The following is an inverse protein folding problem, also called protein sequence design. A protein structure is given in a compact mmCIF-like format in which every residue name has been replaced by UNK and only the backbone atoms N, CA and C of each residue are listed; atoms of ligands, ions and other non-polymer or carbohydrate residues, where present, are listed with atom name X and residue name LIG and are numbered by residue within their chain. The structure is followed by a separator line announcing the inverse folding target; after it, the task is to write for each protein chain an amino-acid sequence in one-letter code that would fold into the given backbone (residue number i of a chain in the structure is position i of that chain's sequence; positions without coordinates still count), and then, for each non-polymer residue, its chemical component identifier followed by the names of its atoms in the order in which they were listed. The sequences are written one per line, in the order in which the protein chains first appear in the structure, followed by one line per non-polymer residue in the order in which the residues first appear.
data_IF_363808257567
#
_entry.id   IF_363808257567
#
_cell.length_a   1.000
_cell.length_b   1.000
_cell.length_c   1.000
_cell.angle_alpha   90.00
_cell.angle_beta   90.00
_cell.angle_gamma   90.00
#
_symmetry.space_group_name_H-M   'P 1'
#
loop_
_entity.id
_entity.type
_entity.pdbx_description
1 polymer ?
#
# COMPACT_ATOMS: atom_id res chain seq x y z
N UNK A 1 -14.34 7.75 4.45
CA UNK A 1 -13.59 6.35 4.86
C UNK A 1 -13.39 6.03 6.44
N UNK A 2 -13.05 4.51 6.21
CA UNK A 2 -12.82 3.70 7.49
C UNK A 2 -11.82 2.77 7.74
N UNK A 3 -10.64 3.31 8.72
CA UNK A 3 -9.26 2.55 8.55
C UNK A 3 -9.21 1.87 10.41
N UNK A 4 -8.64 0.60 10.15
CA UNK A 4 -8.45 -0.23 10.98
C UNK A 4 -7.10 0.21 11.88
N UNK A 5 -7.08 -0.85 12.85
CA UNK A 5 -5.99 -0.42 13.72
C UNK A 5 -4.63 -0.93 13.07
N UNK A 6 -3.45 -0.09 13.09
CA UNK A 6 -2.20 0.19 12.49
C UNK A 6 -1.95 0.47 11.53
N UNK A 7 -2.97 0.96 10.96
CA UNK A 7 -2.42 1.23 9.31
C UNK A 7 -1.59 2.49 9.33
N UNK A 8 -0.58 2.33 8.30
CA UNK A 8 0.49 3.21 8.33
C UNK A 8 0.19 4.08 6.94
N UNK A 9 -0.10 5.42 7.03
CA UNK A 9 -0.16 6.62 5.54
C UNK A 9 1.05 7.17 5.37
N UNK A 10 1.89 6.93 5.03
CA UNK A 10 3.40 7.27 5.18
C UNK A 10 3.76 8.23 4.02
N UNK A 11 5.44 8.57 3.86
CA UNK A 11 5.84 8.76 2.84
C UNK A 11 6.93 7.64 2.55
N UNK A 12 7.39 7.89 1.45
CA UNK A 12 7.97 6.69 1.02
C UNK A 12 9.66 6.95 1.27
N UNK A 13 9.94 8.18 0.45
CA UNK A 13 11.68 8.79 0.89
C UNK A 13 11.09 10.80 1.19
N UNK A 14 12.75 10.60 1.23
CA UNK A 14 12.38 12.70 1.02
C UNK A 14 13.63 12.71 -0.20
N UNK A 15 13.37 13.51 -1.14
CA UNK A 15 13.97 13.97 -1.93
C UNK A 15 15.38 15.21 -1.50
N UNK A 16 16.84 15.23 -1.24
CA UNK A 16 17.82 15.77 -0.96
C UNK A 16 17.83 17.06 -2.10
N UNK A 17 17.99 17.89 -1.75
CA UNK A 17 18.80 19.28 -2.35
C UNK A 17 20.51 18.34 -2.77
N UNK A 18 20.77 19.21 -3.62
CA UNK A 18 22.45 19.52 -4.05
C UNK A 18 23.42 19.29 -3.16
N UNK A 19 22.93 20.25 -1.94
CA UNK A 19 23.72 20.32 -0.46
C UNK A 19 23.43 19.24 0.31
N UNK A 20 22.85 18.33 -0.20
CA UNK A 20 22.03 17.08 0.65
C UNK A 20 21.12 17.61 2.00
N UNK A 21 20.38 18.28 1.89
CA UNK A 21 19.53 19.15 3.02
C UNK A 21 18.08 18.47 2.18
N UNK A 22 17.54 17.79 3.19
CA UNK A 22 15.86 17.53 2.80
C UNK A 22 15.12 18.14 2.60
N UNK A 23 14.09 18.54 1.36
CA UNK A 23 13.54 18.84 0.59
C UNK A 23 12.11 18.98 1.47
N UNK A 24 12.05 20.51 2.14
CA UNK A 24 10.92 19.97 2.76
C UNK A 24 9.35 21.23 2.23
N UNK A 25 8.18 20.61 2.32
CA UNK A 25 6.98 21.37 2.32
C UNK A 25 6.14 20.56 0.65
N UNK A 26 7.20 19.66 0.47
CA UNK A 26 6.73 18.93 -0.74
C UNK A 26 5.37 18.13 -0.28
N UNK A 27 3.87 17.38 -0.75
CA UNK A 27 3.27 16.60 -0.35
C UNK A 27 3.51 15.25 -0.91
N UNK A 28 3.52 14.46 0.05
CA UNK A 28 4.35 13.43 0.06
C UNK A 28 3.69 11.84 1.04
N UNK A 29 2.26 12.50 1.50
CA UNK A 29 1.46 11.00 1.79
C UNK A 29 0.88 10.49 1.03
N UNK A 30 -0.11 9.65 1.37
CA UNK A 30 -1.18 9.29 0.50
C UNK A 30 -2.44 10.24 0.01
N UNK A 31 -3.10 10.03 -0.55
CA UNK A 31 -4.28 10.85 -0.73
C UNK A 31 -5.50 9.54 -0.82
N UNK A 32 -6.28 9.57 0.39
CA UNK A 32 -7.25 8.67 0.19
C UNK A 32 -8.99 9.40 -0.27
N UNK A 33 -9.70 8.85 -1.42
CA UNK A 33 -11.11 9.50 -1.33
C UNK A 33 -11.62 8.82 -0.72
N UNK A 34 -13.13 9.27 -0.87
CA UNK A 34 -14.43 8.64 -0.62
C UNK A 34 -14.32 7.25 -0.37
N UNK A 35 -14.92 6.79 0.92
CA UNK A 35 -16.03 5.49 0.56
C UNK A 35 -14.49 4.06 0.96
N UNK A 36 -13.37 4.94 0.86
CA UNK A 36 -11.96 3.70 0.87
C UNK A 36 -11.93 2.99 2.43
N UNK A 37 -11.89 2.17 2.09
CA UNK A 37 -11.76 0.49 3.47
C UNK A 37 -10.19 0.42 3.39
N UNK A 38 -9.42 0.41 4.34
CA UNK A 38 -8.05 0.23 4.39
C UNK A 38 -8.18 -0.83 6.11
N UNK A 39 -8.09 -2.23 5.96
CA UNK A 39 -7.50 -2.78 6.66
C UNK A 39 -6.51 -3.20 7.46
N UNK A 40 -6.56 -3.69 8.48
CA UNK A 40 -5.68 -3.66 10.01
C UNK A 40 -4.32 -3.86 9.55
N UNK A 41 -3.08 -3.21 9.52
CA UNK A 41 -1.77 -3.34 9.15
C UNK A 41 -1.44 -3.01 7.48
N UNK A 42 -2.36 -2.73 7.38
CA UNK A 42 -1.70 -1.98 5.96
C UNK A 42 -0.83 -0.86 6.05
N UNK A 43 0.32 -0.66 5.11
CA UNK A 43 0.95 0.48 4.78
C UNK A 43 1.11 0.79 3.79
N UNK A 44 0.86 2.30 3.47
CA UNK A 44 0.48 3.24 2.76
C UNK A 44 1.59 3.99 2.13
N UNK A 45 2.52 4.16 1.09
CA UNK A 45 3.40 4.97 1.63
C UNK A 45 3.61 5.69 0.23
N UNK A 46 4.42 7.06 0.47
CA UNK A 46 4.43 7.91 -0.86
C UNK A 46 3.10 8.52 -1.49
N UNK A 47 3.23 9.60 -2.45
CA UNK A 47 2.34 10.41 -2.85
C UNK A 47 1.30 9.73 -3.99
N UNK A 48 0.89 8.64 -3.86
CA UNK A 48 -0.29 7.59 -4.27
C UNK A 48 -1.47 8.76 -3.62
N UNK A 49 -2.65 7.65 -4.93
CA UNK A 49 -3.92 7.56 -4.92
C UNK A 49 -4.52 6.65 -4.50
N UNK A 50 -5.37 6.32 -3.42
CA UNK A 50 -6.45 5.54 -3.21
C UNK A 50 -8.24 6.03 -3.41
N UNK A 51 -8.41 4.86 -4.99
CA UNK A 51 -9.26 5.96 -5.43
C UNK A 51 -10.75 5.36 -4.55
N UNK A 52 -12.02 5.99 -4.97
CA UNK A 52 -13.16 6.22 -4.10
C UNK A 52 -13.60 4.51 -4.13
N UNK A 53 -14.21 4.48 -2.86
CA UNK A 53 -14.44 2.68 -2.92
C UNK A 53 -13.87 1.58 -2.81
N UNK A 54 -12.57 2.22 -3.22
CA UNK A 54 -11.40 1.12 -2.99
C UNK A 54 -11.43 0.49 -1.52
N UNK A 55 -11.03 -0.82 -1.60
CA UNK A 55 -10.74 -1.47 -0.29
C UNK A 55 -9.20 -2.17 -0.48
N UNK A 56 -8.67 -1.52 0.59
CA UNK A 56 -7.20 -2.38 1.14
C UNK A 56 -6.80 -3.94 2.07
N UNK A 57 -6.87 -4.28 1.40
CA UNK A 57 -6.76 -5.71 2.43
C UNK A 57 -5.67 -5.48 3.92
N UNK A 58 -5.97 -5.86 5.09
CA UNK A 58 -4.93 -6.20 6.28
C UNK A 58 -3.08 -6.70 5.55
N UNK A 59 -2.43 -6.02 6.28
CA UNK A 59 -0.87 -6.31 5.70
C UNK A 59 -0.65 -6.17 4.14
N UNK A 60 -1.37 -5.29 3.89
CA UNK A 60 -0.86 -5.23 2.41
C UNK A 60 0.15 -4.09 2.54
N UNK A 61 1.26 -4.43 1.62
CA UNK A 61 2.45 -3.15 1.64
C UNK A 61 1.99 -2.31 0.37
N UNK A 62 1.60 -0.89 0.17
CA UNK A 62 1.37 -0.17 -1.35
C UNK A 62 2.68 1.30 -1.38
N UNK A 63 2.83 0.92 -2.82
CA UNK A 63 3.33 1.86 -3.23
C UNK A 63 3.04 2.88 -4.34
N UNK A 64 1.65 2.43 -4.99
CA UNK A 64 1.35 2.34 -6.58
C UNK A 64 0.18 2.87 -6.18
N UNK A 65 -0.53 4.11 -7.03
CA UNK A 65 -1.71 4.20 -6.27
C UNK A 65 -3.21 3.07 -7.31
N UNK A 66 -4.25 3.37 -6.14
CA UNK A 66 -5.14 1.91 -6.32
C UNK A 66 -6.29 2.77 -7.30
N UNK A 67 -7.26 2.18 -8.37
CA UNK A 67 -8.26 2.95 -9.05
C UNK A 67 -9.61 3.09 -8.15
N UNK A 68 -10.39 3.88 -8.72
CA UNK A 68 -11.76 3.69 -7.76
C UNK A 68 -12.74 2.31 -8.06
N UNK A 69 -13.31 1.63 -6.61
CA UNK A 69 -13.50 0.16 -6.39
C UNK A 69 -12.53 -0.65 -6.51
N UNK A 70 -11.38 -0.35 -6.67
CA UNK A 70 -10.33 -1.44 -6.67
C UNK A 70 -9.82 -2.41 -5.27
N UNK A 71 -9.73 -3.62 -5.88
CA UNK A 71 -9.79 -4.44 -4.28
C UNK A 71 -7.96 -4.90 -4.27
N UNK A 72 -7.74 -4.58 -3.11
CA UNK A 72 -5.88 -5.40 -3.05
C UNK A 72 -5.68 -6.35 -1.67
N UNK A 73 -5.42 -7.42 -1.74
CA UNK A 73 -5.07 -8.20 -1.04
C UNK A 73 -3.56 -8.86 -0.89
N UNK A 74 -3.28 -9.09 -0.09
CA UNK A 74 -2.25 -10.21 0.04
C UNK A 74 -2.18 -11.16 -1.02
N UNK A 75 -1.06 -11.07 -1.71
CA UNK A 75 -0.55 -12.36 -2.51
C UNK A 75 -0.47 -13.51 -1.85
N UNK A 76 -1.23 -14.16 -2.21
CA UNK A 76 -1.86 -16.31 -1.72
C UNK A 76 -0.25 -16.92 -2.15
N UNK A 77 0.12 -17.47 -1.40
CA UNK A 77 1.62 -18.33 -1.56
C UNK A 77 0.99 -19.49 -2.49
N UNK A 78 1.29 -19.59 -3.64
CA UNK A 78 0.83 -20.83 -4.66
C UNK A 78 2.25 -21.40 -3.56
N UNK A 79 1.56 -22.56 -2.96
CA UNK A 79 2.08 -24.10 -3.17
C UNK A 79 1.80 -24.95 -4.66
N UNK A 80 2.93 -25.05 -5.37
CA UNK A 80 3.25 -25.73 -6.11
C UNK A 80 2.86 -27.13 -5.19
N UNK A 81 1.57 -27.96 -5.49
CA UNK A 81 1.63 -29.59 -5.09
C UNK A 81 2.48 -30.21 -6.10
N UNK A 82 3.63 -30.79 -5.59
CA UNK A 82 4.31 -31.76 -6.46
C UNK A 82 3.66 -32.83 -6.27
N UNK A 83 2.80 -33.12 -7.47
CA UNK A 83 1.98 -34.48 -7.51
C UNK A 83 2.89 -35.40 -8.45
N UNK A 84 2.73 -36.79 -7.63
CA UNK A 84 3.94 -37.78 -8.69
C UNK A 84 5.50 -37.29 -7.91
N UNK A 85 5.86 -37.20 -6.68
CA UNK A 85 6.83 -37.98 -6.10
C UNK A 85 8.04 -38.01 -6.36
N UNK A 86 8.51 -36.80 -7.18
CA UNK A 86 10.06 -36.31 -7.51
C UNK A 86 10.36 -35.46 -6.81
N UNK A 87 10.16 -35.88 -5.81
CA UNK A 87 11.69 -34.85 -4.62
C UNK A 87 12.18 -36.07 -3.93
N UNK A 88 12.86 -36.93 -4.43
CA UNK A 88 14.19 -37.63 -4.17
C UNK A 88 14.93 -37.78 -5.50
#
# INVERSE_FOLDING_TARGET
MRLYQAVTLGAKSFPRDESGSLIKGQARHPIIEDDVVIYSGATILGRVTIGRGATIGGNVWLTRSVPPGGFISQAQLRQEMFDDGSGI
#
